data_IF_532004627447
#
_entry.id   IF_532004627447
#
_cell.length_a   1.000
_cell.length_b   1.000
_cell.length_c   1.000
_cell.angle_alpha   90.00
_cell.angle_beta   90.00
_cell.angle_gamma   90.00
#
_symmetry.space_group_name_H-M   'P 1'
#
loop_
_entity.id
_entity.type
_entity.pdbx_description
1 polymer ?
#
# COMPACT_ATOMS: atom_id res chain seq x y z
N UNK A 1 15.96 19.40 -7.62
CA UNK A 1 15.63 18.49 -6.36
C UNK A 1 15.31 19.40 -5.54
N UNK A 2 13.97 19.73 -4.28
CA UNK A 2 14.03 20.40 -3.28
C UNK A 2 14.59 20.14 -1.98
N UNK A 3 14.72 20.81 -1.48
CA UNK A 3 15.34 20.31 -0.46
C UNK A 3 14.70 19.85 0.68
N UNK A 4 13.51 19.44 0.77
CA UNK A 4 13.00 18.33 1.84
C UNK A 4 13.17 16.80 1.29
N UNK A 5 13.88 16.96 -0.09
CA UNK A 5 13.80 15.15 -0.62
C UNK A 5 15.05 14.83 -0.03
N UNK A 6 16.25 16.15 -0.38
CA UNK A 6 17.50 15.88 -0.32
C UNK A 6 17.81 15.76 1.73
N UNK A 7 17.00 16.18 1.88
CA UNK A 7 17.08 16.51 3.68
C UNK A 7 16.34 14.60 3.80
N UNK A 8 15.57 14.33 3.14
CA UNK A 8 14.89 12.91 3.78
C UNK A 8 15.71 11.71 3.46
N UNK A 9 16.54 12.23 2.03
CA UNK A 9 17.52 11.11 2.06
C UNK A 9 18.56 11.00 3.01
N UNK A 10 19.13 12.27 3.31
CA UNK A 10 20.24 12.19 4.46
C UNK A 10 19.72 11.80 5.85
N UNK A 11 18.50 11.75 6.13
CA UNK A 11 17.79 11.41 7.14
C UNK A 11 17.89 10.08 7.45
N UNK A 12 16.93 9.41 5.74
CA UNK A 12 17.16 8.11 6.33
C UNK A 12 18.25 7.13 6.14
N UNK A 13 19.54 7.75 5.48
CA UNK A 13 20.56 7.32 5.69
C UNK A 13 21.21 7.47 7.19
N UNK A 14 21.24 8.43 7.84
CA UNK A 14 21.50 8.75 9.12
C UNK A 14 20.63 7.62 9.85
N UNK A 15 19.70 7.54 9.94
CA UNK A 15 18.75 6.69 10.85
C UNK A 15 18.22 5.47 9.90
N UNK A 16 18.96 4.73 9.51
CA UNK A 16 19.11 3.20 9.05
C UNK A 16 18.60 2.26 10.01
N UNK A 17 18.03 1.46 9.93
CA UNK A 17 17.36 0.34 11.33
C UNK A 17 18.38 -0.65 11.07
N UNK A 18 19.19 -0.89 12.45
CA UNK A 18 19.71 -2.17 12.61
C UNK A 18 19.40 -3.40 11.34
N UNK A 19 20.65 -4.39 10.93
CA UNK A 19 20.11 -5.28 10.24
C UNK A 19 20.24 -4.63 8.44
N UNK A 20 19.78 -3.52 8.27
CA UNK A 20 19.69 -2.69 6.75
C UNK A 20 21.22 -1.52 6.72
N UNK A 21 21.15 -1.73 5.36
CA UNK A 21 22.08 -0.61 4.90
C UNK A 21 21.50 0.59 3.94
N UNK A 22 21.47 1.84 3.92
CA UNK A 22 20.76 2.55 3.41
C UNK A 22 22.08 3.74 2.64
N UNK A 23 21.16 3.31 0.96
CA UNK A 23 22.24 4.09 -0.03
C UNK A 23 21.76 5.02 -0.57
N UNK A 24 21.90 6.17 -0.67
CA UNK A 24 21.29 7.29 -1.40
C UNK A 24 21.57 7.64 -3.27
N UNK A 25 20.61 8.08 -3.41
CA UNK A 25 20.47 8.47 -5.20
C UNK A 25 20.88 7.01 -5.81
N UNK A 26 20.33 5.89 -5.36
CA UNK A 26 20.84 4.41 -6.02
C UNK A 26 20.54 4.30 -7.43
N UNK A 27 21.60 3.98 -8.38
CA UNK A 27 21.19 3.48 -9.60
C UNK A 27 20.28 2.29 -9.49
N UNK A 28 19.81 2.24 -10.65
CA UNK A 28 18.98 0.56 -10.85
C UNK A 28 18.87 0.20 -11.94
N UNK A 29 20.00 0.85 -12.94
CA UNK A 29 20.27 -0.27 -13.97
C UNK A 29 21.26 0.39 -14.12
N UNK A 30 21.94 -0.92 -14.73
CA UNK A 30 23.94 -0.83 -14.38
C UNK A 30 23.99 0.17 -15.63
N UNK A 31 25.68 0.64 -16.05
CA UNK A 31 26.00 1.05 -16.94
C UNK A 31 25.65 0.93 -18.48
N UNK A 32 25.96 -0.51 -18.63
CA UNK A 32 25.28 -0.90 -19.91
C UNK A 32 24.19 -0.52 -20.65
N UNK A 33 22.67 -0.61 -19.57
CA UNK A 33 21.55 -0.03 -19.75
C UNK A 33 21.59 1.02 -19.77
N UNK A 34 21.84 1.68 -18.65
CA UNK A 34 21.73 3.00 -18.70
C UNK A 34 22.28 3.71 -20.21
N UNK A 35 23.51 3.42 -20.40
CA UNK A 35 23.58 3.42 -21.95
C UNK A 35 22.70 3.44 -23.08
N UNK A 36 22.37 1.92 -23.43
CA UNK A 36 21.34 1.74 -24.28
C UNK A 36 19.90 2.36 -24.20
N UNK A 37 19.25 2.55 -22.85
CA UNK A 37 18.44 3.78 -22.81
C UNK A 37 18.28 5.14 -22.66
N UNK A 38 19.64 5.28 -22.93
CA UNK A 38 19.90 6.85 -22.85
C UNK A 38 19.12 7.34 -21.86
N UNK A 39 19.02 6.93 -20.49
CA UNK A 39 18.62 7.45 -19.41
C UNK A 39 18.85 6.35 -17.90
N UNK A 40 19.11 7.54 -16.78
CA UNK A 40 19.36 6.78 -15.48
C UNK A 40 18.30 7.04 -14.57
N UNK A 41 17.69 5.54 -14.37
CA UNK A 41 16.99 5.72 -13.49
C UNK A 41 17.54 5.41 -11.96
N UNK A 42 16.88 6.38 -11.23
CA UNK A 42 17.59 6.34 -9.54
C UNK A 42 16.47 6.21 -8.48
N UNK A 43 17.05 5.33 -7.57
CA UNK A 43 15.83 6.11 -5.90
C UNK A 43 16.61 6.98 -5.51
N UNK A 44 15.76 7.43 -4.65
CA UNK A 44 16.12 8.86 -3.45
C UNK A 44 16.78 7.59 -2.46
N UNK A 45 16.30 6.83 -2.12
CA UNK A 45 17.11 6.23 -1.01
C UNK A 45 16.92 4.19 -1.57
N UNK A 46 17.76 3.68 -1.66
CA UNK A 46 18.15 2.09 -1.81
C UNK A 46 18.35 1.66 0.23
N UNK A 47 17.27 1.19 0.06
CA UNK A 47 17.47 0.36 1.97
C UNK A 47 17.84 -1.27 1.30
N UNK A 48 18.96 -1.64 1.76
CA UNK A 48 19.27 -3.33 1.61
C UNK A 48 19.18 -3.88 2.97
N UNK A 49 18.71 -5.20 2.90
CA UNK A 49 18.94 -6.05 4.13
C UNK A 49 19.83 -6.47 4.17
N UNK A 50 20.92 -6.51 5.65
CA UNK A 50 22.21 -7.59 5.73
C UNK A 50 22.52 -8.58 4.97
N UNK A 51 21.54 -9.30 4.53
CA UNK A 51 21.67 -10.68 3.63
C UNK A 51 21.51 -10.67 2.87
N UNK A 52 21.21 -9.63 1.95
CA UNK A 52 21.31 -9.27 1.05
C UNK A 52 19.98 -9.66 0.08
N UNK A 53 18.92 -10.10 0.70
CA UNK A 53 17.68 -10.82 0.41
C UNK A 53 16.50 -9.75 0.49
N UNK A 54 16.77 -8.98 0.58
CA UNK A 54 15.48 -8.00 0.46
C UNK A 54 15.91 -6.19 0.28
N UNK A 55 15.51 -5.71 -1.12
CA UNK A 55 15.76 -4.70 -0.64
C UNK A 55 14.80 -3.66 -0.93
N UNK A 56 14.71 -2.18 -1.04
CA UNK A 56 13.75 -1.01 -0.73
C UNK A 56 13.67 -0.51 -2.00
N UNK A 57 13.24 0.05 -2.60
CA UNK A 57 14.26 1.29 -3.38
C UNK A 57 12.79 2.40 -3.46
N UNK A 58 13.25 3.53 -2.56
CA UNK A 58 12.17 3.98 -2.27
C UNK A 58 12.15 5.77 -3.21
N UNK A 59 10.96 6.45 -3.28
CA UNK A 59 11.11 7.78 -4.05
C UNK A 59 10.20 8.49 -2.93
N UNK A 60 10.59 10.00 -2.73
CA UNK A 60 10.10 10.93 -1.99
C UNK A 60 9.40 11.71 -2.79
N UNK A 61 8.08 12.07 -3.41
CA UNK A 61 7.76 13.02 -4.15
C UNK A 61 7.00 13.81 -3.12
N UNK A 62 7.46 14.72 -3.03
CA UNK A 62 7.47 15.85 -2.27
C UNK A 62 6.78 16.71 -2.87
N UNK A 63 7.27 17.06 -4.13
CA UNK A 63 6.85 18.67 -5.14
C UNK A 63 5.32 17.97 -5.77
N UNK A 64 5.08 19.12 -6.60
CA UNK A 64 4.04 19.50 -7.44
C UNK A 64 4.35 18.45 -8.84
N UNK A 65 6.02 18.79 -8.97
CA UNK A 65 5.77 17.78 -10.05
C UNK A 65 5.72 16.31 -10.28
N UNK A 66 5.22 15.91 -11.81
CA UNK A 66 4.43 14.48 -11.89
C UNK A 66 5.40 13.62 -11.38
N UNK A 67 5.06 12.93 -10.33
CA UNK A 67 5.61 11.36 -10.33
C UNK A 67 5.31 10.52 -10.91
N UNK A 68 4.70 10.65 -12.01
CA UNK A 68 4.90 9.47 -13.08
C UNK A 68 6.11 9.09 -13.93
N UNK A 69 6.42 10.10 -13.69
CA UNK A 69 7.97 10.13 -14.90
C UNK A 69 9.04 9.06 -13.66
N UNK A 70 9.02 9.51 -12.57
CA UNK A 70 9.90 8.35 -12.19
C UNK A 70 9.38 7.16 -12.11
N UNK A 71 8.05 6.37 -11.86
CA UNK A 71 7.24 5.14 -11.71
C UNK A 71 7.62 4.90 -13.19
N UNK A 72 7.55 5.60 -14.66
CA UNK A 72 7.72 5.12 -15.86
C UNK A 72 9.03 4.66 -15.72
N UNK A 73 10.23 5.57 -15.56
CA UNK A 73 11.74 4.65 -15.24
C UNK A 73 11.88 3.88 -15.07
N UNK A 74 11.41 3.31 -13.57
CA UNK A 74 11.40 2.56 -12.65
C UNK A 74 10.88 0.74 -13.36
N UNK A 75 9.69 1.30 -14.12
CA UNK A 75 9.02 0.29 -14.73
C UNK A 75 9.43 -0.29 -16.37
N UNK A 76 10.09 1.06 -16.72
CA UNK A 76 11.05 0.61 -18.02
C UNK A 76 12.01 -0.25 -17.83
N UNK A 77 12.91 0.32 -17.06
CA UNK A 77 14.06 -0.40 -15.98
C UNK A 77 14.13 -1.54 -15.96
N UNK A 78 13.00 -2.26 -15.26
CA UNK A 78 12.59 -3.41 -15.12
C UNK A 78 11.97 -4.36 -16.42
N UNK A 79 11.61 -3.87 -17.61
CA UNK A 79 11.25 -4.38 -18.49
C UNK A 79 12.58 -4.91 -19.34
N UNK A 80 13.58 -3.88 -19.04
CA UNK A 80 14.58 -4.45 -19.51
C UNK A 80 16.02 -5.25 -18.60
N UNK A 81 15.97 -4.91 -17.52
CA UNK A 81 16.91 -5.54 -16.98
C UNK A 81 16.12 -5.76 -15.50
N UNK A 82 15.04 -6.75 -15.26
CA UNK A 82 14.48 -7.58 -14.14
C UNK A 82 14.83 -6.83 -12.81
N UNK A 83 14.15 -6.75 -12.00
CA UNK A 83 14.64 -6.43 -10.78
C UNK A 83 13.84 -8.00 -9.66
N UNK A 84 15.03 -8.86 -9.17
CA UNK A 84 14.30 -9.77 -8.20
C UNK A 84 13.14 -9.83 -7.59
N UNK A 85 11.82 -10.81 -7.28
CA UNK A 85 11.03 -10.68 -6.77
C UNK A 85 11.22 -10.40 -5.40
N UNK A 86 12.18 -10.32 -4.79
CA UNK A 86 12.36 -9.57 -3.25
C UNK A 86 12.33 -8.04 -3.15
N UNK A 87 12.69 -7.48 -4.48
CA UNK A 87 13.30 -6.24 -4.56
C UNK A 87 11.53 -5.44 -4.42
N UNK A 88 11.56 -4.28 -3.49
CA UNK A 88 10.18 -3.62 -3.29
C UNK A 88 10.21 -2.31 -4.01
N UNK A 89 9.63 -1.53 -5.10
CA UNK A 89 9.76 0.06 -5.19
C UNK A 89 8.48 0.34 -4.19
N UNK A 90 8.53 1.67 -3.41
CA UNK A 90 7.94 2.40 -2.43
C UNK A 90 7.99 3.90 -2.99
N UNK A 91 6.71 4.26 -3.46
CA UNK A 91 6.54 5.43 -3.42
C UNK A 91 5.67 6.10 -2.61
N UNK A 92 6.28 6.98 -1.68
CA UNK A 92 6.25 7.98 -1.41
C UNK A 92 5.50 9.45 -1.43
N UNK A 93 4.48 9.83 -1.69
CA UNK A 93 3.80 10.56 -1.99
C UNK A 93 3.06 11.41 -1.19
N UNK A 94 3.47 12.54 -1.02
CA UNK A 94 3.42 13.55 0.08
C UNK A 94 1.80 14.41 -0.47
N UNK A 95 1.60 15.07 0.60
CA UNK A 95 -0.12 16.23 0.49
C UNK A 95 -0.19 17.02 -0.59
N UNK A 96 0.90 17.41 -1.13
CA UNK A 96 0.96 18.46 -1.56
C UNK A 96 1.24 18.19 -2.62
N UNK A 97 1.29 16.69 -3.32
CA UNK A 97 1.10 16.53 -5.04
C UNK A 97 -0.48 16.39 -4.82
N UNK A 98 -1.03 16.95 -6.11
CA UNK A 98 -2.49 17.16 -6.06
C UNK A 98 -2.87 15.73 -6.71
N UNK A 99 -4.59 15.85 -5.99
CA UNK A 99 -5.35 14.60 -5.93
C UNK A 99 -4.86 14.08 -7.62
N UNK A 100 -5.49 14.23 -8.61
CA UNK A 100 -5.27 13.74 -9.76
C UNK A 100 -4.01 13.35 -10.02
N UNK A 101 -2.80 13.87 -9.73
CA UNK A 101 -1.60 13.43 -10.16
C UNK A 101 -1.23 12.46 -9.08
N UNK A 102 -1.97 12.21 -7.78
CA UNK A 102 -1.44 11.09 -6.63
C UNK A 102 -2.12 10.04 -7.83
N UNK A 103 -3.30 9.98 -8.15
CA UNK A 103 -4.39 9.18 -9.00
C UNK A 103 -3.31 8.40 -9.69
N UNK A 104 -3.14 9.59 -10.50
CA UNK A 104 -2.28 8.99 -12.26
C UNK A 104 -1.23 7.79 -11.20
N UNK A 105 -0.29 8.34 -10.26
CA UNK A 105 0.74 7.59 -9.88
C UNK A 105 0.59 6.66 -9.21
N UNK A 106 -0.91 6.39 -8.46
CA UNK A 106 -1.36 5.20 -7.48
C UNK A 106 -1.55 4.15 -8.99
N UNK A 107 -2.35 4.57 -10.20
CA UNK A 107 -2.66 4.13 -11.71
C UNK A 107 -1.17 3.12 -11.99
N UNK A 108 -0.27 4.17 -12.13
CA UNK A 108 1.68 3.83 -12.15
C UNK A 108 1.63 2.49 -11.67
N UNK A 109 1.66 2.72 -9.98
CA UNK A 109 1.71 1.31 -9.28
C UNK A 109 1.21 0.18 -10.01
N UNK A 110 -0.09 0.20 -10.01
CA UNK A 110 -0.57 -0.84 -10.99
C UNK A 110 -0.26 -1.47 -12.19
N UNK A 111 0.17 -0.25 -13.36
CA UNK A 111 0.72 -0.62 -13.99
C UNK A 111 2.32 -1.37 -14.08
N UNK A 112 2.94 -1.27 -12.95
CA UNK A 112 4.29 -1.99 -12.38
C UNK A 112 4.11 -3.11 -11.82
N UNK A 113 2.79 -3.16 -11.26
CA UNK A 113 2.88 -4.81 -11.01
C UNK A 113 2.42 -5.56 -11.82
N UNK A 114 1.85 -5.21 -12.93
CA UNK A 114 1.29 -5.51 -14.24
C UNK A 114 2.60 -6.26 -15.21
N UNK A 115 3.35 -5.60 -14.47
CA UNK A 115 5.11 -5.73 -15.47
C UNK A 115 5.83 -6.50 -14.61
N UNK A 116 5.52 -7.06 -13.52
CA UNK A 116 5.90 -8.09 -12.53
C UNK A 116 6.89 -7.55 -11.45
N UNK A 117 6.46 -6.21 -11.52
CA UNK A 117 6.99 -5.20 -10.53
C UNK A 117 6.51 -5.70 -9.14
N UNK A 118 7.43 -5.98 -7.77
CA UNK A 118 6.60 -5.76 -6.74
C UNK A 118 6.57 -4.19 -6.67
N UNK A 119 5.37 -3.16 -6.01
CA UNK A 119 5.38 -1.91 -6.03
C UNK A 119 4.18 -1.40 -5.33
N UNK A 120 4.76 -0.22 -4.40
CA UNK A 120 3.41 0.10 -2.86
C UNK A 120 3.79 1.67 -3.60
N UNK A 121 2.51 2.14 -3.08
CA UNK A 121 2.53 3.60 -2.59
C UNK A 121 1.84 3.96 -1.43
N UNK A 122 2.68 4.64 -1.15
CA UNK A 122 1.76 5.16 1.06
C UNK A 122 2.29 6.80 0.50
N UNK A 123 1.48 7.27 2.14
CA UNK A 123 2.09 8.78 2.26
C UNK A 123 3.16 9.49 2.91
N UNK A 124 3.66 10.01 2.37
CA UNK A 124 5.06 11.12 2.92
C UNK A 124 4.34 11.95 4.16
N UNK A 125 4.55 11.93 5.64
CA UNK A 125 4.35 13.00 5.61
C UNK A 125 2.88 13.33 6.74
N UNK A 126 1.96 12.01 6.47
CA UNK A 126 0.79 11.80 6.41
C UNK A 126 0.08 13.07 7.24
N UNK A 127 0.97 13.28 8.52
CA UNK A 127 0.13 14.52 9.35
C UNK A 127 0.77 15.63 8.78
N UNK A 128 1.09 15.94 7.91
CA UNK A 128 1.44 17.34 7.63
C UNK A 128 0.71 17.67 6.61
N UNK A 129 -0.09 18.90 6.56
CA UNK A 129 -0.82 19.56 5.35
C UNK A 129 0.20 19.92 4.44
N UNK A 130 -0.86 20.41 3.55
CA UNK A 130 0.11 20.44 1.49
C UNK A 130 0.63 22.10 1.69
N UNK A 131 0.43 22.89 2.52
CA UNK A 131 0.87 23.84 2.63
C UNK A 131 1.79 24.05 3.63
N UNK A 132 1.89 23.14 4.70
CA UNK A 132 3.15 23.05 5.55
C UNK A 132 4.37 22.09 5.01
N UNK A 133 4.33 20.76 3.84
CA UNK A 133 4.81 20.74 2.42
C UNK A 133 5.54 21.39 1.94
N UNK A 134 4.43 22.54 1.73
CA UNK A 134 5.20 23.50 0.44
C UNK A 134 6.55 24.45 1.61
N UNK A 135 6.33 25.01 2.79
CA UNK A 135 7.32 25.70 3.44
C UNK A 135 7.98 24.46 3.07
N UNK A 136 8.51 23.66 3.92
CA UNK A 136 9.48 22.74 4.22
C UNK A 136 10.08 22.13 3.21
N UNK A 137 9.64 22.52 2.01
CA UNK A 137 10.54 22.20 0.74
C UNK A 137 11.34 23.29 0.40
N UNK A 138 10.83 24.88 1.01
CA UNK A 138 11.72 25.99 0.38
C UNK A 138 12.53 26.31 2.04
N UNK A 139 12.87 25.68 2.66
CA UNK A 139 13.68 25.79 3.87
C UNK A 139 14.78 24.80 3.62
N UNK A 140 16.02 25.83 4.31
CA UNK A 140 17.15 25.26 3.79
C UNK A 140 17.34 23.91 4.65
N UNK A 141 18.97 22.72 4.63
CA UNK A 141 18.81 21.75 5.31
C UNK A 141 19.29 21.83 6.42
N UNK A 142 19.81 23.35 7.23
CA UNK A 142 20.01 23.64 8.71
C UNK A 142 18.60 23.79 8.86
N UNK A 143 17.61 24.46 8.32
CA UNK A 143 16.10 24.96 9.24
C UNK A 143 15.38 23.55 9.34
N UNK A 144 15.91 22.73 8.07
CA UNK A 144 14.84 21.35 8.32
C UNK A 144 15.31 20.61 9.72
N UNK A 145 16.78 21.00 9.98
CA UNK A 145 17.15 19.89 11.21
C UNK A 145 16.45 20.81 12.65
N UNK A 146 15.71 21.91 12.68
CA UNK A 146 15.18 22.28 13.18
C UNK A 146 13.66 21.80 13.13
N UNK A 147 13.04 21.18 12.24
CA UNK A 147 11.76 20.78 12.49
C UNK A 147 11.39 19.13 12.85
N UNK A 148 10.08 19.46 13.33
CA UNK A 148 9.83 17.75 13.70
C UNK A 148 9.47 17.30 13.01
N UNK A 149 10.04 16.69 12.35
CA UNK A 149 10.23 15.70 11.25
C UNK A 149 10.72 14.56 11.52
N UNK A 150 9.55 13.14 12.03
CA UNK A 150 10.46 12.00 12.36
C UNK A 150 10.32 11.37 12.03
N UNK A 151 11.73 10.86 10.90
CA UNK A 151 12.40 10.38 10.22
C UNK A 151 12.08 8.63 10.43
N UNK A 152 12.05 8.32 11.77
CA UNK A 152 11.93 6.88 12.01
C UNK A 152 10.40 6.31 11.31
N UNK A 153 9.79 7.07 11.97
CA UNK A 153 8.35 6.99 11.14
C UNK A 153 8.12 6.77 9.83
N UNK A 154 8.49 7.57 8.71
CA UNK A 154 8.55 7.55 7.78
C UNK A 154 9.57 6.38 7.57
N UNK A 155 10.72 5.62 7.86
CA UNK A 155 11.47 4.51 7.24
C UNK A 155 10.52 3.66 7.67
N UNK A 156 9.87 3.41 8.52
CA UNK A 156 8.80 2.16 9.71
C UNK A 156 7.93 2.19 8.30
N UNK A 157 7.58 3.37 7.99
CA UNK A 157 5.80 3.17 7.05
C UNK A 157 6.45 2.70 5.57
N UNK A 158 7.38 2.94 5.09
CA UNK A 158 8.11 2.41 3.72
C UNK A 158 8.36 1.14 4.13
N UNK A 159 9.03 0.66 5.08
CA UNK A 159 9.14 -0.96 5.35
C UNK A 159 7.77 -1.44 5.50
N UNK A 160 7.07 -1.07 6.40
CA UNK A 160 5.22 -1.95 6.67
C UNK A 160 4.73 -1.93 5.54
N UNK A 161 4.32 -0.80 3.94
CA UNK A 161 3.85 -1.00 3.17
C UNK A 161 4.23 -1.84 2.23
N UNK A 162 4.97 -2.70 2.36
CA UNK A 162 5.71 -3.84 1.91
C UNK A 162 5.95 -5.23 2.43
N UNK A 163 5.15 -4.99 3.79
CA UNK A 163 5.67 -6.18 4.50
C UNK A 163 4.38 -6.54 5.19
N UNK A 164 4.36 -8.19 5.53
CA UNK A 164 3.12 -9.26 5.17
C UNK A 164 3.25 -8.60 7.35
N UNK A 165 1.88 -8.95 7.69
CA UNK A 165 1.84 -8.34 9.37
C UNK A 165 1.42 -10.13 9.45
N UNK A 166 2.38 -10.91 10.82
CA UNK A 166 1.32 -12.12 10.73
C UNK A 166 0.58 -11.38 12.12
N UNK A 167 -0.10 -12.32 12.45
CA UNK A 167 -1.40 -12.52 13.00
C UNK A 167 -1.05 -13.67 14.42
N UNK A 168 -1.77 -13.58 15.20
CA UNK A 168 -1.65 -14.42 16.58
C UNK A 168 -1.97 -15.76 15.51
N UNK A 169 -3.10 -16.04 15.18
CA UNK A 169 -3.49 -16.85 14.39
C UNK A 169 -2.81 -17.71 12.83
N UNK A 170 -1.35 -17.06 13.32
CA UNK A 170 0.34 -17.15 11.92
C UNK A 170 -0.54 -16.88 10.33
N UNK A 171 -1.34 -15.94 10.59
CA UNK A 171 -2.37 -15.48 9.46
C UNK A 171 -1.59 -13.82 8.45
N UNK A 172 -1.18 -14.04 7.18
CA UNK A 172 -0.03 -12.92 7.42
C UNK A 172 -1.34 -12.23 6.50
N UNK A 173 -1.29 -10.32 7.20
CA UNK A 173 -2.13 -9.54 7.11
C UNK A 173 -1.51 -8.68 5.87
N UNK A 174 -0.98 -8.70 4.67
CA UNK A 174 -0.25 -7.17 4.07
C UNK A 174 -0.66 -6.17 4.09
N UNK A 175 -0.05 -5.11 4.41
CA UNK A 175 -0.57 -3.63 4.92
C UNK A 175 -1.17 -3.13 3.44
N UNK A 176 -2.33 -2.60 4.32
CA UNK A 176 -3.11 -1.79 3.23
C UNK A 176 -2.77 0.07 3.53
N UNK A 177 -1.94 0.73 2.54
CA UNK A 177 -1.98 2.40 3.07
C UNK A 177 -2.91 3.00 2.15
N UNK A 178 -3.59 2.86 1.01
CA UNK A 178 -4.49 3.49 0.27
C UNK A 178 -5.11 2.21 -0.53
N UNK A 179 -6.11 2.92 -1.71
CA UNK A 179 -7.00 1.74 -1.93
C UNK A 179 -6.30 1.07 -3.12
N UNK A 180 -5.04 1.63 -3.94
CA UNK A 180 -4.38 0.68 -4.64
C UNK A 180 -3.51 -0.44 -3.75
N UNK A 181 -2.91 -0.19 -2.82
CA UNK A 181 -3.12 -1.70 -1.43
C UNK A 181 -4.00 -2.83 -1.30
N UNK A 182 -4.61 -1.87 -0.95
CA UNK A 182 -6.05 -2.72 -0.88
C UNK A 182 -6.35 -3.55 -2.28
N UNK A 183 -6.90 -2.80 -3.21
CA UNK A 183 -7.05 -4.14 -4.67
C UNK A 183 -5.75 -5.38 -4.84
N UNK A 184 -4.85 -4.33 -4.72
CA UNK A 184 -3.59 -5.34 -5.32
C UNK A 184 -3.37 -6.87 -4.36
N UNK A 185 -3.65 -6.46 -2.83
CA UNK A 185 -3.95 -7.51 -2.12
C UNK A 185 -5.05 -8.74 -2.47
N UNK A 186 -6.08 -8.14 -3.55
CA UNK A 186 -7.31 -8.42 -3.82
C UNK A 186 -6.92 -10.74 -3.70
N UNK A 187 -5.63 -10.43 -4.30
CA UNK A 187 -5.26 -11.87 -5.09
C UNK A 187 -4.94 -12.48 -3.29
N UNK A 188 -3.43 -11.87 -3.25
CA UNK A 188 -3.32 -12.78 -1.72
C UNK A 188 -4.23 -12.87 -0.70
N UNK A 189 -5.19 -11.99 -0.10
CA UNK A 189 -6.21 -12.59 0.25
C UNK A 189 -7.26 -13.68 -0.56
N UNK A 190 -7.48 -13.53 -1.33
CA UNK A 190 -8.34 -14.78 -2.05
C UNK A 190 -6.84 -16.03 -1.57
N UNK A 191 -5.68 -15.97 -2.12
CA UNK A 191 -5.09 -17.45 -1.68
C UNK A 191 -4.88 -17.97 -0.22
N UNK A 192 -5.26 -16.77 0.75
CA UNK A 192 -5.20 -16.90 2.00
C UNK A 192 -6.81 -17.94 2.58
N UNK A 193 -7.59 -17.32 2.45
CA UNK A 193 -8.88 -18.10 2.01
C UNK A 193 -9.04 -19.06 1.84
N UNK A 194 -8.46 -19.53 0.70
CA UNK A 194 -8.17 -21.14 0.04
C UNK A 194 -7.70 -21.96 0.83
N UNK A 195 -6.63 -21.03 1.75
CA UNK A 195 -5.53 -22.10 3.25
C UNK A 195 -6.17 -23.13 3.94
N UNK A 196 -6.17 -23.81 4.56
CA UNK A 196 -6.65 -24.20 5.45
C UNK A 196 -6.94 -23.85 6.75
N UNK A 197 -5.93 -23.21 6.93
CA UNK A 197 -5.83 -21.98 8.25
C UNK A 197 -7.37 -21.55 8.03
N UNK A 198 -7.60 -20.70 6.40
CA UNK A 198 -8.43 -19.95 6.12
C UNK A 198 -9.73 -20.84 6.04
N UNK A 199 -9.71 -21.04 5.60
CA UNK A 199 -11.75 -22.42 5.78
C UNK A 199 -11.86 -22.37 7.27
N UNK A 200 -10.85 -22.68 8.24
CA UNK A 200 -11.27 -22.87 9.38
C UNK A 200 -11.75 -21.70 9.99
N UNK A 201 -10.84 -20.35 10.04
CA UNK A 201 -11.59 -19.11 10.20
C UNK A 201 -12.55 -18.72 9.54
N UNK A 202 -12.83 -18.52 8.17
CA UNK A 202 -13.70 -17.86 7.52
C UNK A 202 -14.93 -19.10 7.18
N UNK A 203 -14.59 -20.40 7.11
CA UNK A 203 -15.76 -21.22 6.97
C UNK A 203 -16.99 -20.73 7.81
N UNK A 204 -16.97 -20.63 8.82
CA UNK A 204 -17.33 -20.12 9.82
C UNK A 204 -18.43 -19.08 10.09
N UNK A 205 -17.86 -17.96 9.30
CA UNK A 205 -18.50 -16.32 9.49
C UNK A 205 -19.63 -16.54 8.08
N UNK A 206 -20.66 -15.32 8.40
CA UNK A 206 -20.86 -14.75 7.56
C UNK A 206 -20.49 -13.83 6.63
N UNK A 207 -20.29 -13.61 5.48
CA UNK A 207 -19.87 -12.14 5.04
C UNK A 207 -21.10 -11.39 4.42
N UNK A 208 -21.10 -10.44 4.08
CA UNK A 208 -21.99 -8.78 3.62
C UNK A 208 -21.40 -8.31 2.38
N UNK A 209 -20.04 -7.63 2.98
CA UNK A 209 -19.33 -6.80 2.22
C UNK A 209 -18.07 -7.65 1.63
N UNK A 210 -17.95 -7.14 0.06
CA UNK A 210 -16.71 -7.95 -0.71
C UNK A 210 -16.62 -6.92 -1.43
N UNK A 211 -14.97 -6.66 -1.70
CA UNK A 211 -14.21 -5.40 -2.74
C UNK A 211 -14.14 -6.24 -4.01
N UNK A 212 -14.40 -5.71 -4.61
CA UNK A 212 -13.95 -6.43 -5.79
C UNK A 212 -12.93 -5.63 -6.92
N UNK A 213 -11.89 -6.12 -7.46
CA UNK A 213 -10.62 -5.88 -8.41
C UNK A 213 -11.18 -6.01 -9.72
N UNK A 214 -11.84 -5.15 -9.99
CA UNK A 214 -12.08 -5.02 -11.75
C UNK A 214 -11.11 -5.48 -12.79
N UNK A 215 -9.50 -5.24 -12.37
CA UNK A 215 -8.79 -5.90 -13.00
C UNK A 215 -8.53 -6.84 -12.98
N UNK A 216 -8.71 -8.03 -11.82
CA UNK A 216 -8.62 -9.27 -12.05
C UNK A 216 -9.52 -10.10 -11.99
N UNK A 217 -10.72 -9.54 -11.38
CA UNK A 217 -12.15 -9.80 -11.42
C UNK A 217 -11.98 -11.00 -9.91
N UNK A 218 -10.80 -10.90 -9.54
CA UNK A 218 -11.01 -10.80 -8.24
C UNK A 218 -11.83 -10.12 -6.80
N UNK A 219 -12.76 -11.28 -6.02
CA UNK A 219 -13.18 -10.46 -4.87
C UNK A 219 -12.47 -10.79 -3.57
N UNK A 220 -12.46 -10.01 -2.75
CA UNK A 220 -12.31 -10.48 -1.53
C UNK A 220 -12.76 -10.16 -0.33
N UNK A 221 -13.20 -10.77 0.23
CA UNK A 221 -14.15 -10.15 2.27
C UNK A 221 -13.42 -9.14 2.55
N UNK A 222 -14.51 -8.26 3.06
CA UNK A 222 -13.91 -6.70 3.35
C UNK A 222 -13.44 -6.91 4.96
N UNK A 223 -13.75 -8.01 5.27
CA UNK A 223 -13.24 -8.21 6.48
C UNK A 223 -11.38 -8.54 6.96
N UNK A 224 -11.07 -9.01 5.65
CA UNK A 224 -9.93 -9.09 5.28
C UNK A 224 -8.68 -7.93 4.70
N UNK A 225 -9.95 -7.30 4.01
CA UNK A 225 -9.02 -5.47 3.44
C UNK A 225 -9.21 -4.58 4.72
N UNK A 226 -8.55 -4.99 5.59
CA UNK A 226 -8.28 -4.40 7.13
C UNK A 226 -7.20 -3.46 6.35
N UNK A 227 -7.23 -2.02 6.42
CA UNK A 227 -6.67 -0.98 6.19
C UNK A 227 -5.75 -0.24 7.31
N UNK A 228 -4.85 -1.17 7.45
CA UNK A 228 -3.68 -1.00 8.10
C UNK A 228 -2.15 0.15 8.18
N UNK A 229 -2.94 0.94 8.52
CA UNK A 229 -1.95 2.45 9.04
C UNK A 229 -0.89 2.22 9.62
N UNK A 230 0.35 1.76 9.50
CA UNK A 230 1.24 1.34 10.84
C UNK A 230 1.74 2.91 11.28
N UNK A 231 1.08 2.79 12.54
CA UNK A 231 1.65 3.35 13.46
C UNK A 231 3.37 3.27 14.04
N UNK A 232 4.22 4.64 14.45
CA UNK A 232 5.46 4.15 14.91
C UNK A 232 5.11 3.58 16.18
N UNK A 233 5.91 2.50 17.27
CA UNK A 233 5.50 2.32 18.33
C UNK A 233 5.84 3.58 19.18
N UNK A 234 4.69 3.27 20.22
CA UNK A 234 4.80 4.95 21.07
C UNK A 234 3.59 5.87 21.23
N UNK A 235 3.33 5.74 19.50
CA UNK A 235 2.48 7.14 19.39
C UNK A 235 0.59 6.76 19.82
N UNK A 236 0.09 7.96 20.71
CA UNK A 236 -1.12 7.10 21.38
C UNK A 236 -1.99 7.27 20.25
N UNK A 237 -3.37 5.98 20.57
CA UNK A 237 -4.05 6.03 19.79
C UNK A 237 -4.98 7.67 19.69
N UNK A 238 -4.92 8.49 20.48
CA UNK A 238 -5.94 9.29 20.55
C UNK A 238 -5.99 10.75 19.37
N UNK A 239 -4.48 10.71 18.42
CA UNK A 239 -4.01 11.60 17.98
C UNK A 239 -4.10 11.07 16.64
N UNK A 240 -4.63 10.38 16.03
CA UNK A 240 -4.89 9.65 15.19
C UNK A 240 -6.23 9.93 14.46
N UNK A 241 -6.29 10.59 13.43
CA UNK A 241 -7.25 10.90 12.68
C UNK A 241 -8.25 9.80 12.40
N UNK A 242 -9.43 9.75 12.16
CA UNK A 242 -10.06 8.74 11.94
C UNK A 242 -9.54 7.88 10.30
N UNK A 243 -8.89 8.21 9.89
CA UNK A 243 -8.26 7.49 9.03
C UNK A 243 -7.72 6.07 9.29
N UNK A 244 -7.04 6.27 10.47
CA UNK A 244 -6.38 4.63 11.22
C UNK A 244 -7.01 4.09 11.78
N UNK A 245 -7.34 2.72 11.27
CA UNK A 245 -8.10 2.28 11.59
C UNK A 245 -6.76 1.50 12.87
N UNK A 246 -6.84 1.41 14.00
CA UNK A 246 -6.50 0.30 14.94
C UNK A 246 -5.66 -0.85 14.52
N UNK A 247 -4.63 -1.10 14.18
CA UNK A 247 -4.03 -2.33 14.19
C UNK A 247 -4.27 -3.50 14.72
N UNK A 248 -4.76 -3.81 15.76
CA UNK A 248 -5.36 -4.47 17.02
C UNK A 248 -6.68 -5.10 16.46
N UNK A 249 -7.26 -4.43 15.61
CA UNK A 249 -9.01 -4.74 15.07
C UNK A 249 -8.63 -5.78 14.00
N UNK A 250 -7.72 -5.64 13.37
CA UNK A 250 -7.81 -6.25 12.00
C UNK A 250 -6.67 -7.06 11.73
N UNK A 251 -5.42 -7.69 13.14
CA UNK A 251 -4.58 -8.55 13.13
C UNK A 251 -5.18 -9.96 14.13
N UNK A 252 -6.51 -9.36 14.93
CA UNK A 252 -6.90 -10.39 15.47
C UNK A 252 -7.95 -11.01 14.78
N UNK A 253 -7.51 -12.15 14.28
CA UNK A 253 -8.21 -13.36 13.25
C UNK A 253 -9.03 -14.18 14.30
N UNK A 254 -8.18 -14.03 15.62
CA UNK A 254 -9.18 -14.88 16.82
C UNK A 254 -10.09 -15.19 16.79
N UNK A 255 -11.08 -16.26 16.95
CA UNK A 255 -11.92 -16.87 17.42
C UNK A 255 -13.15 -16.09 18.61
N UNK A 256 -11.52 -15.89 19.36
CA UNK A 256 -12.41 -15.30 20.58
C UNK A 256 -12.86 -13.87 20.56
N UNK A 257 -12.28 -13.19 19.45
CA UNK A 257 -12.67 -11.85 19.33
C UNK A 257 -13.93 -11.61 18.37
N UNK A 258 -15.10 -11.38 19.70
CA UNK A 258 -16.30 -10.63 18.99
C UNK A 258 -16.62 -9.74 18.15
N UNK A 259 -15.62 -9.04 17.68
CA UNK A 259 -15.86 -7.62 17.63
C UNK A 259 -15.08 -6.87 16.23
N UNK A 260 -14.25 -8.11 15.71
CA UNK A 260 -14.52 -8.36 14.50
C UNK A 260 -15.23 -7.39 13.54
N UNK A 261 -15.47 -5.93 13.65
CA UNK A 261 -16.67 -5.37 13.06
C UNK A 261 -16.37 -5.32 11.01
N UNK A 262 -16.82 -6.04 10.32
CA UNK A 262 -16.84 -6.07 8.92
C UNK A 262 -18.26 -4.34 8.45
N UNK A 263 -18.82 -4.39 9.55
CA UNK A 263 -19.39 -2.91 8.94
C UNK A 263 -18.57 -1.58 8.82
N UNK A 264 -17.33 -1.66 10.28
CA UNK A 264 -16.09 -0.71 10.58
C UNK A 264 -15.29 -0.73 9.02
N UNK A 265 -14.92 -1.79 8.62
CA UNK A 265 -13.97 -2.18 7.69
C UNK A 265 -14.52 -1.04 6.59
N UNK A 266 -16.10 -2.22 6.55
CA UNK A 266 -16.47 -1.45 5.20
C UNK A 266 -16.88 0.11 5.19
N UNK A 267 -16.79 0.60 6.29
CA UNK A 267 -17.40 2.15 6.13
C UNK A 267 -16.36 2.76 6.32
N UNK A 268 -14.92 2.40 6.76
CA UNK A 268 -13.15 2.94 6.21
C UNK A 268 -13.30 2.81 4.87
N UNK A 269 -13.45 1.88 4.29
CA UNK A 269 -13.16 1.67 2.82
C UNK A 269 -14.37 1.85 1.98
N UNK A 270 -15.72 2.56 2.28
CA UNK A 270 -16.43 3.30 1.74
C UNK A 270 -15.93 5.18 2.10
N UNK A 271 -15.60 5.59 3.25
CA UNK A 271 -15.45 7.03 3.81
C UNK A 271 -14.25 7.47 3.43
N UNK A 272 -13.55 6.71 3.72
CA UNK A 272 -11.02 7.04 3.76
C UNK A 272 -11.06 6.84 1.95
N UNK A 273 -11.67 5.41 1.52
CA UNK A 273 -11.04 5.49 0.34
C UNK A 273 -11.89 5.56 -0.93
N UNK A 274 -13.39 6.06 -0.64
CA UNK A 274 -14.61 6.85 -1.49
C UNK A 274 -14.54 5.43 -2.62
N UNK A 275 -14.50 4.09 -1.81
CA UNK A 275 -15.09 2.96 -2.49
C UNK A 275 -16.46 3.03 -2.64
N UNK A 276 -17.08 2.82 -3.73
CA UNK A 276 -18.73 2.54 -4.05
C UNK A 276 -19.23 1.36 -3.56
N UNK A 277 -20.35 1.17 -2.84
CA UNK A 277 -21.21 0.43 -2.60
C UNK A 277 -21.74 -0.13 -4.15
N UNK A 278 -22.50 -1.29 -4.44
CA UNK A 278 -22.86 -1.33 -5.32
C UNK A 278 -23.74 -2.89 -4.91
N UNK A 279 -25.06 -3.19 -5.48
CA UNK A 279 -25.41 -4.19 -5.15
C UNK A 279 -25.97 -5.83 -6.14
N UNK A 280 -25.79 -7.04 -6.80
CA UNK A 280 -26.46 -7.63 -7.79
C UNK A 280 -27.12 -7.07 -8.22
N UNK A 281 -27.86 -6.37 -8.20
CA UNK A 281 -28.97 -5.59 -8.78
C UNK A 281 -28.69 -4.53 -9.67
N UNK A 282 -27.78 -3.71 -9.21
CA UNK A 282 -27.30 -2.53 -9.79
C UNK A 282 -26.05 -2.30 -10.55
N UNK A 283 -25.41 -3.94 -10.53
CA UNK A 283 -24.54 -4.69 -11.38
C UNK A 283 -24.46 -5.80 -11.67
N UNK A 284 -25.36 -5.77 -12.79
CA UNK A 284 -25.19 -7.76 -13.29
C UNK A 284 -24.21 -8.31 -13.54
N UNK A 285 -23.13 -7.35 -13.85
CA UNK A 285 -21.90 -8.37 -14.51
C UNK A 285 -21.21 -8.78 -13.57
N UNK A 286 -20.94 -7.49 -12.18
CA UNK A 286 -20.03 -7.92 -11.20
C UNK A 286 -20.70 -9.29 -10.31
N UNK A 287 -22.05 -8.67 -10.53
CA UNK A 287 -23.14 -10.39 -9.80
C UNK A 287 -22.41 -11.60 -10.27
N UNK A 288 -22.44 -11.99 -12.09
CA UNK A 288 -22.38 -13.10 -12.77
C UNK A 288 -20.72 -13.26 -12.65
N UNK A 289 -19.83 -12.72 -12.57
CA UNK A 289 -18.28 -12.42 -11.88
C UNK A 289 -18.10 -13.18 -10.88
N UNK A 290 -19.03 -12.75 -9.91
CA UNK A 290 -19.28 -12.91 -8.14
C UNK A 290 -19.66 -14.53 -7.95
N UNK A 291 -21.07 -15.02 -8.79
CA UNK A 291 -21.18 -15.97 -8.77
C UNK A 291 -20.26 -16.95 -9.21
N UNK A 292 -19.33 -16.87 -10.23
CA UNK A 292 -18.25 -17.73 -10.45
C UNK A 292 -17.09 -18.23 -9.46
N UNK A 293 -16.81 -16.89 -9.12
CA UNK A 293 -15.96 -16.57 -7.73
C UNK A 293 -16.68 -17.43 -6.25
N UNK A 294 -17.64 -16.98 -6.44
CA UNK A 294 -18.02 -17.79 -5.05
C UNK A 294 -18.47 -19.87 -5.18
N UNK A 295 -18.85 -20.00 -6.45
CA UNK A 295 -18.86 -21.37 -6.60
C UNK A 295 -17.72 -21.83 -6.08
N UNK A 296 -16.35 -21.51 -6.52
CA UNK A 296 -14.87 -22.08 -6.21
C UNK A 296 -14.76 -21.89 -4.60
N UNK A 297 -15.18 -20.97 -3.80
CA UNK A 297 -15.16 -21.11 -2.28
C UNK A 297 -16.45 -20.78 -1.66
N UNK A 298 -17.34 -21.85 -2.54
CA UNK A 298 -18.18 -22.21 -1.44
C UNK A 298 -18.53 -23.07 -0.07
N UNK A 299 -17.28 -23.57 -0.11
CA UNK A 299 -17.01 -24.32 1.22
C UNK A 299 -16.01 -23.58 2.35
N UNK A 300 -15.78 -22.14 1.46
CA UNK A 300 -15.07 -21.41 2.52
C UNK A 300 -15.40 -20.64 3.23
N UNK A 301 -16.51 -19.31 2.39
CA UNK A 301 -17.02 -18.34 2.90
C UNK A 301 -18.72 -18.87 2.63
N UNK A 302 -19.46 -17.97 3.80
CA UNK A 302 -20.65 -18.22 3.84
C UNK A 302 -21.41 -16.50 3.56
N UNK A 303 -22.18 -17.16 2.57
CA UNK A 303 -22.82 -15.14 2.46
C UNK A 303 -23.69 -14.69 3.26
N UNK A 304 -24.00 -13.55 3.61
CA UNK A 304 -24.89 -12.94 4.85
C UNK A 304 -26.36 -13.28 4.01
N UNK A 305 -27.36 -13.57 5.39
CA UNK A 305 -28.72 -13.31 4.14
C UNK A 305 -28.88 -11.78 3.68
N UNK A 306 -28.69 -10.74 3.72
CA UNK A 306 -28.49 -9.72 3.63
C UNK A 306 -27.53 -8.83 2.29
N UNK A 307 -26.30 -10.06 1.84
CA UNK A 307 -26.09 -9.64 1.05
C UNK A 307 -25.53 -10.85 -0.12
N UNK A 308 -24.85 -10.29 -1.18
CA UNK A 308 -23.77 -9.79 -1.33
C UNK A 308 -23.92 -8.19 -1.41
N UNK A 309 -22.51 -7.76 -0.81
CA UNK A 309 -22.66 -6.33 -1.56
C UNK A 309 -21.20 -6.09 -1.57
N UNK A 310 -21.04 -5.13 -2.70
CA UNK A 310 -20.16 -5.42 -3.44
C UNK A 310 -19.09 -3.86 -3.19
N UNK A 311 -17.72 -3.70 -2.88
CA UNK A 311 -16.92 -2.33 -2.89
C UNK A 311 -16.32 -2.24 -4.39
N UNK A 312 -16.88 -1.14 -4.68
CA UNK A 312 -15.64 -0.93 -6.09
C UNK A 312 -15.52 0.30 -6.17
N UNK A 313 -13.84 -0.06 -6.53
CA UNK A 313 -13.14 1.57 -6.71
C UNK A 313 -13.89 2.33 -7.39
N UNK A 314 -13.72 3.80 -7.19
CA UNK A 314 -14.58 4.85 -7.66
C UNK A 314 -13.91 5.35 -9.47
N UNK A 315 -14.79 5.88 -9.65
CA UNK A 315 -15.15 6.06 -11.22
C UNK A 315 -13.59 6.37 -11.81
N UNK A 316 -12.76 7.10 -10.65
CA UNK A 316 -11.68 7.99 -11.60
C UNK A 316 -10.23 7.02 -11.16
N UNK A 317 -10.63 6.08 -10.73
CA UNK A 317 -9.11 4.94 -10.13
C UNK A 317 -9.33 3.90 -11.40
N UNK A 318 -10.75 3.40 -12.10
CA UNK A 318 -10.65 2.85 -12.94
C UNK A 318 -10.58 3.15 -14.53
#
# INVERSE_FOLDING_TARGET
MGSLTGFLQERFAAACPPGWTCRREADVLDDEWQGVLGYAARADVLLTRDDGQKRLWIEFEVSRADPVANHAKFATSHLFQPQPPTDTFVAMVSSHVTRGRRNLAANTILLMRRVGMRAFQTMLLPNTSPSEIKRLNHLSTGDLLLQSIDTHAEIARAMLVSSAISTNSEYEIHYAGDLLDVLSNAKQWNDEVESQLGQELWGKRTIKYFIYDAATGLFAPSKFCAYINALPQGHSESRIHNQLMSMRLYTSLDESEPKFDGNLAQSHLQRQLNMRLTTPEESPHISHNFASWQARHANHIRIHPSGPVFLVAPNWFV
#
